data_IF_017862896143
#
_entry.id   IF_017862896143
#
_cell.length_a   1.000
_cell.length_b   1.000
_cell.length_c   1.000
_cell.angle_alpha   90.00
_cell.angle_beta   90.00
_cell.angle_gamma   90.00
#
_symmetry.space_group_name_H-M   'P 1'
#
loop_
_entity.id
_entity.type
_entity.pdbx_description
1 polymer ?
#
# COMPACT_ATOMS: atom_id res chain seq x y z
N UNK A 1 -21.10 -5.48 21.71
CA UNK A 1 -20.15 -6.39 22.29
C UNK A 1 -19.27 -5.51 22.80
N UNK A 2 -18.81 -6.77 23.79
CA UNK A 2 -17.63 -6.15 24.51
C UNK A 2 -16.58 -6.69 24.21
N UNK A 3 -15.70 -5.94 23.97
CA UNK A 3 -14.09 -6.41 23.57
C UNK A 3 -13.31 -6.34 24.34
N UNK A 4 -12.53 -7.97 25.36
CA UNK A 4 -12.09 -7.99 25.97
C UNK A 4 -10.54 -7.70 25.76
N UNK A 5 -9.65 -7.74 26.93
CA UNK A 5 -8.16 -7.52 26.70
C UNK A 5 -7.47 -8.26 25.83
N UNK A 6 -7.70 -9.56 25.31
CA UNK A 6 -7.13 -10.64 24.50
C UNK A 6 -7.31 -9.84 23.24
N UNK A 7 -8.64 -9.64 22.80
CA UNK A 7 -8.96 -8.88 21.64
C UNK A 7 -8.14 -8.03 20.98
N UNK A 8 -8.37 -6.97 22.17
CA UNK A 8 -7.29 -5.59 21.76
C UNK A 8 -6.10 -6.02 21.56
N UNK A 9 -5.45 -6.69 22.56
CA UNK A 9 -4.04 -7.27 22.33
C UNK A 9 -3.63 -7.78 20.66
N UNK A 10 -4.73 -8.84 20.42
CA UNK A 10 -4.43 -9.20 19.44
C UNK A 10 -4.40 -8.09 18.23
N UNK A 11 -5.64 -7.39 17.99
CA UNK A 11 -5.59 -6.23 17.32
C UNK A 11 -4.90 -5.22 17.40
N UNK A 12 -4.27 -5.14 18.20
CA UNK A 12 -2.88 -4.10 18.24
C UNK A 12 -1.45 -4.67 17.54
N UNK A 13 -1.95 -6.11 17.58
CA UNK A 13 -0.42 -6.81 17.21
C UNK A 13 -0.57 -6.78 15.54
N UNK A 14 -1.78 -7.30 15.17
CA UNK A 14 -2.07 -7.31 13.47
C UNK A 14 -1.83 -5.67 13.10
N UNK A 15 -2.48 -4.64 13.82
CA UNK A 15 -2.07 -3.17 13.37
C UNK A 15 -0.27 -2.87 13.00
N UNK A 16 0.21 -2.98 14.65
CA UNK A 16 1.64 -2.85 14.27
C UNK A 16 2.55 -3.81 13.19
N UNK A 17 2.03 -5.25 12.85
CA UNK A 17 2.33 -5.82 11.95
C UNK A 17 1.95 -5.44 10.60
N UNK A 18 1.00 -5.57 10.36
CA UNK A 18 0.64 -4.56 9.06
C UNK A 18 1.42 -3.02 8.60
N UNK A 19 1.45 -2.33 10.05
CA UNK A 19 2.18 -0.74 9.80
C UNK A 19 3.92 -0.84 9.90
N UNK A 20 4.30 -1.61 10.33
CA UNK A 20 5.97 -1.91 10.59
C UNK A 20 6.43 -2.71 9.85
N UNK A 21 5.83 -4.13 9.57
CA UNK A 21 6.77 -5.27 8.87
C UNK A 21 6.12 -5.33 7.44
N UNK A 22 5.47 -5.11 7.13
CA UNK A 22 4.47 -5.28 5.72
C UNK A 22 5.62 -5.05 4.85
N UNK A 23 5.65 -5.93 3.91
CA UNK A 23 6.40 -5.64 2.20
C UNK A 23 5.27 -6.21 1.46
N UNK A 24 5.71 -5.90 0.37
CA UNK A 24 5.41 -5.67 -1.02
C UNK A 24 6.47 -6.87 -1.98
N UNK A 25 6.36 -7.92 -2.06
CA UNK A 25 6.99 -8.57 -3.00
C UNK A 25 8.75 -8.67 -2.32
N UNK A 26 8.77 -8.56 -1.29
CA UNK A 26 9.92 -8.72 -0.44
C UNK A 26 10.12 -7.49 -0.12
N UNK A 27 9.61 -6.36 -0.86
CA UNK A 27 10.08 -5.02 -0.33
C UNK A 27 9.28 -4.08 0.67
N UNK A 28 10.00 -3.66 1.57
CA UNK A 28 9.44 -3.23 3.02
C UNK A 28 8.58 -1.85 2.90
N UNK A 29 7.39 -1.85 2.91
CA UNK A 29 6.49 -0.74 2.85
C UNK A 29 6.04 -0.26 4.14
N UNK A 30 5.73 1.34 4.03
CA UNK A 30 5.14 1.93 5.18
C UNK A 30 3.54 2.08 4.90
N UNK A 31 2.88 1.49 4.35
CA UNK A 31 1.28 1.53 4.05
C UNK A 31 0.63 0.84 4.36
N UNK A 32 -0.61 1.20 4.87
CA UNK A 32 -1.41 0.15 5.24
C UNK A 32 -1.87 -0.99 3.52
N UNK A 33 -2.12 -1.85 3.89
CA UNK A 33 -2.31 -2.89 3.38
C UNK A 33 -3.21 -3.05 2.76
N UNK A 34 -4.50 -2.51 3.46
CA UNK A 34 -6.02 -2.32 2.96
C UNK A 34 -6.14 -0.82 2.11
N UNK A 35 -5.62 0.03 2.98
CA UNK A 35 -5.38 1.03 1.40
C UNK A 35 -5.38 0.30 -0.32
N UNK A 36 -4.15 -0.19 -0.41
CA UNK A 36 -4.12 -0.72 -2.04
C UNK A 36 -4.74 -1.17 -2.29
N UNK A 37 -6.31 -2.13 -1.65
CA UNK A 37 -7.26 -2.58 -2.51
C UNK A 37 -8.32 -1.14 -2.85
N UNK A 38 -8.11 -0.40 -2.40
CA UNK A 38 -8.64 1.05 -2.73
C UNK A 38 -7.99 1.47 -3.56
N UNK A 39 -6.57 1.68 -3.65
CA UNK A 39 -5.61 2.21 -4.85
C UNK A 39 -5.92 1.29 -6.23
N UNK A 40 -6.09 0.25 -6.21
CA UNK A 40 -6.11 -0.13 -7.34
C UNK A 40 -7.85 -0.41 -7.57
N UNK A 41 -8.62 0.12 -7.36
CA UNK A 41 -10.12 0.28 -7.15
C UNK A 41 -10.16 1.94 -8.32
N UNK A 42 -9.22 2.58 -7.55
CA UNK A 42 -8.92 3.98 -8.05
C UNK A 42 -8.37 4.14 -9.20
N UNK A 43 -7.22 3.08 -9.63
CA UNK A 43 -6.52 3.20 -10.74
C UNK A 43 -7.01 2.31 -11.83
N UNK A 44 -7.92 1.32 -11.30
CA UNK A 44 -8.81 0.41 -12.39
C UNK A 44 -9.97 1.63 -13.31
N UNK A 45 -10.91 2.22 -12.13
CA UNK A 45 -11.99 3.05 -12.73
C UNK A 45 -11.43 4.25 -13.11
N UNK A 46 -10.19 4.91 -12.94
CA UNK A 46 -9.72 6.51 -13.94
C UNK A 46 -8.76 6.30 -14.91
N UNK A 47 -7.84 5.07 -14.72
CA UNK A 47 -6.84 4.96 -15.43
C UNK A 47 -5.57 5.98 -16.13
N UNK A 48 -5.31 6.53 -14.62
CA UNK A 48 -4.44 7.84 -15.08
C UNK A 48 -3.62 7.41 -16.22
N UNK A 49 -2.73 8.58 -16.65
CA UNK A 49 -1.28 8.32 -16.71
C UNK A 49 -0.36 8.57 -16.29
N UNK A 50 -0.41 9.17 -14.93
CA UNK A 50 0.60 9.54 -14.23
C UNK A 50 0.25 9.07 -13.02
N UNK A 51 0.75 8.60 -11.92
CA UNK A 51 0.84 8.46 -10.20
C UNK A 51 1.93 9.23 -9.67
N UNK A 52 1.60 10.28 -8.75
CA UNK A 52 3.27 10.74 -7.99
C UNK A 52 3.22 10.01 -6.57
N UNK A 53 3.93 9.47 -6.17
CA UNK A 53 4.26 9.24 -4.79
C UNK A 53 5.46 9.96 -4.06
N UNK A 54 4.87 10.93 -3.34
CA UNK A 54 5.84 11.70 -2.24
C UNK A 54 6.36 10.94 -1.11
N UNK A 55 7.41 10.86 -0.64
CA UNK A 55 7.81 9.99 0.21
C UNK A 55 7.51 8.54 0.40
N UNK A 56 8.28 7.65 -0.90
CA UNK A 56 8.45 6.37 -1.15
C UNK A 56 8.98 5.55 -0.33
N UNK A 57 9.65 5.54 0.53
CA UNK A 57 10.46 5.07 1.64
C UNK A 57 11.65 3.95 1.13
N UNK A 58 11.40 3.07 1.16
CA UNK A 58 11.77 1.86 0.52
C UNK A 58 11.31 1.15 -1.08
N UNK A 59 10.61 1.98 -1.47
CA UNK A 59 10.03 1.73 -2.67
C UNK A 59 8.87 0.69 -3.19
N UNK A 60 8.59 0.51 -1.77
CA UNK A 60 7.59 -1.24 -1.84
C UNK A 60 6.22 -1.02 -2.70
N UNK A 61 5.54 0.38 -2.15
CA UNK A 61 4.25 1.38 -2.40
C UNK A 61 4.48 1.58 -4.03
N UNK A 62 5.87 1.72 -4.19
CA UNK A 62 5.92 2.26 -5.43
C UNK A 62 5.78 1.16 -6.67
N UNK A 63 6.24 0.18 -6.37
CA UNK A 63 6.19 -1.42 -6.97
C UNK A 63 5.06 -1.80 -6.95
N UNK A 64 4.28 -1.63 -6.25
CA UNK A 64 2.58 -2.27 -6.19
C UNK A 64 1.96 -1.40 -7.19
N UNK A 65 2.42 0.06 -7.42
CA UNK A 65 1.55 1.05 -8.32
C UNK A 65 2.12 0.52 -9.44
N UNK A 66 3.92 0.51 -9.83
CA UNK A 66 4.38 0.28 -11.15
C UNK A 66 3.50 -0.87 -11.68
N UNK A 67 3.27 -2.06 -10.48
CA UNK A 67 2.72 -3.59 -10.96
C UNK A 67 1.29 -3.21 -11.31
N UNK A 68 0.59 -2.40 -10.85
CA UNK A 68 -1.26 -1.68 -11.19
C UNK A 68 -1.01 -1.72 -12.28
N UNK A 69 -0.20 -0.37 -12.78
CA UNK A 69 0.06 0.23 -14.03
C UNK A 69 0.17 -1.09 -15.55
N UNK A 70 0.84 -1.92 -15.22
CA UNK A 70 1.76 -2.54 -15.96
C UNK A 70 0.12 -3.88 -15.98
N UNK A 71 -0.57 -4.00 -15.39
CA UNK A 71 -1.68 -4.62 -15.41
C UNK A 71 -3.29 -3.97 -16.36
N UNK A 72 -2.95 -2.35 -15.86
CA UNK A 72 -3.59 -1.86 -16.67
C UNK A 72 -3.25 -1.57 -18.60
N UNK A 73 -2.20 -1.90 -18.47
CA UNK A 73 -1.47 -1.82 -19.66
C UNK A 73 -0.91 -0.26 -20.20
N UNK A 74 -1.29 0.70 -19.79
CA UNK A 74 -0.65 2.12 -19.18
C UNK A 74 -0.85 2.54 -18.09
N UNK A 75 0.40 3.72 -18.29
CA UNK A 75 0.28 4.77 -17.24
C UNK A 75 1.86 5.08 -16.61
N UNK A 76 2.41 5.66 -15.69
CA UNK A 76 3.51 4.98 -14.91
C UNK A 76 3.65 5.51 -13.68
N UNK A 77 4.09 5.58 -12.39
CA UNK A 77 4.23 5.70 -11.25
C UNK A 77 5.59 6.62 -10.96
N UNK A 78 5.54 7.66 -10.77
CA UNK A 78 6.75 8.58 -10.10
C UNK A 78 7.18 8.82 -8.69
N UNK A 79 7.75 8.06 -8.19
CA UNK A 79 8.54 8.20 -7.27
C UNK A 79 9.41 9.43 -6.78
N UNK A 80 9.08 10.15 -5.67
CA UNK A 80 10.07 10.94 -5.26
C UNK A 80 10.21 11.08 -3.24
N UNK A 81 11.51 10.63 -3.56
CA UNK A 81 11.75 10.88 -1.90
C UNK A 81 12.14 12.18 -1.42
N UNK A 82 12.06 12.00 -0.66
CA UNK A 82 12.38 13.11 0.52
C UNK A 82 13.18 13.20 1.58
#
# INVERSE_FOLDING_TARGET
MNLNLENTKILQVIQDRLMSKSTYWGVPTLKNPLDFWVYQEILFKNSPDYLIEIGNYMGGSTLAFAHMFDLLGKGQVIGIDI
#
